data_IF_845514805995
#
_entry.id   IF_845514805995
#
_cell.length_a   1.000
_cell.length_b   1.000
_cell.length_c   1.000
_cell.angle_alpha   90.00
_cell.angle_beta   90.00
_cell.angle_gamma   90.00
#
_symmetry.space_group_name_H-M   'P 1'
#
loop_
_entity.id
_entity.type
_entity.pdbx_description
1 polymer ?
#
# COMPACT_ATOMS: atom_id res chain seq x y z
N UNK A 1 29.88 -20.44 -37.14
CA UNK A 1 29.09 -20.00 -35.82
C UNK A 1 29.21 -18.28 -35.07
N UNK A 2 27.63 -17.97 -35.43
CA UNK A 2 28.05 -16.54 -35.51
C UNK A 2 27.04 -15.72 -36.25
N UNK A 3 25.41 -16.57 -36.05
CA UNK A 3 24.50 -15.63 -36.71
C UNK A 3 23.12 -15.69 -35.61
N UNK A 4 23.93 -14.81 -34.28
CA UNK A 4 22.68 -14.84 -33.30
C UNK A 4 22.61 -13.29 -32.49
N UNK A 5 23.21 -12.24 -33.55
CA UNK A 5 23.57 -11.41 -32.78
C UNK A 5 23.26 -9.93 -33.63
N UNK A 6 21.83 -9.91 -34.17
CA UNK A 6 20.77 -8.28 -34.77
C UNK A 6 19.22 -9.46 -34.66
N UNK A 7 18.82 -9.12 -33.20
CA UNK A 7 17.01 -8.62 -33.30
C UNK A 7 17.27 -7.31 -32.82
N UNK A 8 16.94 -6.32 -33.65
CA UNK A 8 16.98 -4.73 -33.86
C UNK A 8 15.58 -5.19 -33.02
N UNK A 9 15.99 -4.44 -31.43
CA UNK A 9 14.86 -4.21 -30.76
C UNK A 9 14.44 -2.83 -31.40
N UNK A 10 13.57 -2.88 -31.80
CA UNK A 10 12.42 -2.25 -31.89
C UNK A 10 12.27 -0.96 -30.33
N UNK A 11 13.13 -0.05 -30.04
CA UNK A 11 12.58 0.83 -28.66
C UNK A 11 11.85 1.76 -29.59
N UNK A 12 10.56 0.58 -29.54
CA UNK A 12 9.17 1.81 -30.15
C UNK A 12 9.33 2.17 -28.30
N UNK A 13 9.60 3.89 -28.57
CA UNK A 13 9.74 5.41 -28.31
C UNK A 13 7.28 5.00 -28.00
N UNK A 14 7.01 4.50 -27.41
CA UNK A 14 5.59 5.03 -27.52
C UNK A 14 5.49 6.27 -26.20
N UNK A 15 5.16 6.83 -27.31
CA UNK A 15 5.01 8.20 -26.27
C UNK A 15 3.79 7.72 -25.35
N UNK A 16 4.41 7.86 -24.40
CA UNK A 16 3.48 7.50 -22.95
C UNK A 16 2.51 8.50 -22.43
N UNK A 17 1.31 8.92 -23.10
CA UNK A 17 0.19 10.19 -22.60
C UNK A 17 0.48 10.22 -21.56
N UNK A 18 0.71 11.02 -20.81
CA UNK A 18 0.64 11.16 -19.17
C UNK A 18 -0.90 10.37 -18.88
N UNK A 19 -1.24 9.95 -17.69
CA UNK A 19 -2.31 9.57 -17.12
C UNK A 19 -3.41 10.25 -17.23
N UNK A 20 -3.96 10.45 -18.52
CA UNK A 20 -4.98 11.90 -18.34
C UNK A 20 -6.95 10.97 -18.04
N UNK A 21 -7.08 10.67 -16.63
CA UNK A 21 -8.37 10.51 -16.63
C UNK A 21 -9.64 11.00 -17.45
N UNK A 22 -10.33 10.00 -18.28
CA UNK A 22 -11.44 10.15 -19.07
C UNK A 22 -12.79 10.78 -18.46
N UNK A 23 -12.57 11.98 -18.96
CA UNK A 23 -13.38 13.13 -18.37
C UNK A 23 -15.39 12.73 -17.89
N UNK A 24 -15.20 12.74 -16.79
CA UNK A 24 -16.31 12.24 -15.88
C UNK A 24 -16.30 11.02 -15.14
N UNK A 25 -14.80 10.31 -15.15
CA UNK A 25 -14.66 9.19 -14.39
C UNK A 25 -14.21 9.66 -12.68
N UNK A 26 -12.95 11.40 -12.78
CA UNK A 26 -12.39 11.90 -11.86
C UNK A 26 -13.28 11.51 -10.64
N UNK A 27 -14.59 11.89 -10.67
CA UNK A 27 -15.51 12.51 -9.38
C UNK A 27 -15.80 10.91 -8.59
N UNK A 28 -16.08 10.05 -9.52
CA UNK A 28 -16.15 8.76 -8.77
C UNK A 28 -14.76 8.01 -8.43
N UNK A 29 -13.77 7.86 -9.06
CA UNK A 29 -12.36 7.36 -9.01
C UNK A 29 -11.35 8.44 -7.28
N UNK A 30 -12.12 9.65 -7.68
CA UNK A 30 -11.55 10.59 -5.99
C UNK A 30 -12.87 10.24 -4.91
N UNK A 31 -14.18 9.71 -4.85
CA UNK A 31 -14.75 9.04 -3.83
C UNK A 31 -13.99 8.17 -3.35
N UNK A 32 -14.17 6.98 -4.90
CA UNK A 32 -13.06 5.34 -4.17
C UNK A 32 -11.86 5.99 -3.35
N UNK A 33 -10.94 6.52 -4.26
CA UNK A 33 -9.75 6.83 -3.33
C UNK A 33 -9.62 7.51 -1.66
N UNK A 34 -10.95 8.18 -1.55
CA UNK A 34 -11.46 8.99 -0.43
C UNK A 34 -12.01 7.97 0.46
N UNK A 35 -12.82 6.80 0.14
CA UNK A 35 -13.12 5.91 0.89
C UNK A 35 -11.96 4.85 1.02
N UNK A 36 -11.34 4.79 0.28
CA UNK A 36 -9.93 3.82 0.29
C UNK A 36 -9.15 4.59 1.79
N UNK A 37 -8.87 5.54 1.23
CA UNK A 37 -7.76 6.54 2.63
C UNK A 37 -8.74 6.59 3.96
N UNK A 38 -9.30 6.56 3.63
CA UNK A 38 -9.84 6.28 4.91
C UNK A 38 -10.38 5.24 5.74
N UNK A 39 -10.67 3.98 4.89
CA UNK A 39 -10.47 2.42 5.11
C UNK A 39 -9.64 1.74 5.68
N UNK A 40 -8.32 2.45 4.51
CA UNK A 40 -7.29 2.03 5.31
C UNK A 40 -6.21 2.47 6.27
N UNK A 41 -6.68 4.01 6.89
CA UNK A 41 -5.98 4.43 8.04
C UNK A 41 -6.64 3.91 9.52
N UNK A 42 -8.15 3.36 9.17
CA UNK A 42 -8.95 2.94 10.50
C UNK A 42 -8.32 1.72 10.75
N UNK A 43 -8.40 0.85 9.54
CA UNK A 43 -7.94 -0.74 9.48
C UNK A 43 -6.15 -0.86 10.13
N UNK A 44 -5.54 -0.16 9.37
CA UNK A 44 -4.47 0.49 10.14
C UNK A 44 -4.27 0.56 11.53
N UNK A 45 -5.35 1.61 12.24
CA UNK A 45 -4.88 2.13 13.69
C UNK A 45 -5.93 0.75 14.55
N UNK A 46 -6.65 -0.23 13.83
CA UNK A 46 -7.26 -0.90 14.55
C UNK A 46 -6.25 -2.12 14.86
N UNK A 47 -5.45 -2.75 14.03
CA UNK A 47 -4.20 -3.09 13.90
C UNK A 47 -2.90 -2.84 15.29
N UNK A 48 -3.15 -1.51 14.99
CA UNK A 48 -1.99 -1.72 16.08
C UNK A 48 -2.69 -1.49 17.17
N UNK A 49 -3.89 -1.36 17.50
CA UNK A 49 -4.75 -1.22 18.93
C UNK A 49 -4.84 -2.85 19.31
N UNK A 50 -4.92 -3.66 18.33
CA UNK A 50 -5.05 -5.15 18.24
C UNK A 50 -3.57 -5.80 19.11
N UNK A 51 -2.15 -5.30 18.48
CA UNK A 51 -0.99 -5.74 19.25
C UNK A 51 -1.19 -5.10 20.17
N UNK A 52 -1.43 -3.63 20.28
CA UNK A 52 -1.34 -3.09 22.01
C UNK A 52 -2.07 -4.15 22.67
N UNK A 53 -2.79 -4.29 22.63
CA UNK A 53 -4.40 -5.12 23.40
C UNK A 53 -3.14 -6.41 24.16
N UNK A 54 -3.17 -7.16 23.14
CA UNK A 54 -2.38 -8.14 23.60
C UNK A 54 -1.29 -8.30 24.32
N UNK A 55 0.15 -7.10 23.75
CA UNK A 55 0.45 -7.02 25.02
C UNK A 55 0.63 -6.25 26.31
N UNK A 56 -0.90 -5.39 26.07
CA UNK A 56 -1.72 -4.98 27.92
C UNK A 56 -1.96 -6.45 28.81
N UNK A 57 -2.83 -7.21 27.97
CA UNK A 57 -3.30 -8.06 28.53
C UNK A 57 -2.12 -9.38 28.88
N UNK A 58 -1.27 -9.58 28.08
CA UNK A 58 -0.06 -10.63 28.37
C UNK A 58 0.52 -10.88 29.72
N UNK A 59 0.58 -9.53 30.56
CA UNK A 59 1.02 -9.35 32.00
C UNK A 59 0.36 -9.76 32.56
N UNK A 60 -0.54 -10.51 32.71
CA UNK A 60 -1.45 -11.63 33.61
C UNK A 60 -0.70 -13.21 33.57
N UNK A 61 0.29 -13.30 33.39
CA UNK A 61 0.73 -14.73 33.37
C UNK A 61 0.70 -15.73 32.45
N UNK A 62 0.46 -14.54 31.01
CA UNK A 62 0.52 -15.86 29.57
C UNK A 62 1.08 -15.11 28.29
N UNK A 63 2.76 -15.31 28.88
CA UNK A 63 3.59 -14.50 27.92
C UNK A 63 3.45 -15.15 26.47
N UNK A 64 2.96 -15.98 26.44
CA UNK A 64 2.71 -16.48 24.72
C UNK A 64 1.82 -15.45 23.94
N UNK A 65 1.02 -14.79 24.88
CA UNK A 65 -0.21 -14.07 24.01
C UNK A 65 0.70 -12.78 23.71
N UNK A 66 1.49 -12.27 24.43
CA UNK A 66 2.29 -10.54 24.59
C UNK A 66 3.56 -11.23 23.34
N UNK A 67 3.56 -12.18 23.22
CA UNK A 67 5.13 -13.11 22.01
C UNK A 67 4.29 -12.49 20.66
N UNK A 68 2.76 -13.13 20.83
CA UNK A 68 1.59 -12.88 19.25
C UNK A 68 1.34 -11.60 18.92
N UNK A 69 1.71 -10.52 20.06
CA UNK A 69 1.21 -9.34 19.66
C UNK A 69 2.21 -8.45 18.91
N UNK A 70 3.77 -8.81 19.66
CA UNK A 70 5.12 -8.57 19.13
C UNK A 70 5.51 -8.55 17.97
N UNK A 71 5.38 -9.81 17.24
CA UNK A 71 5.52 -10.26 16.30
C UNK A 71 4.66 -9.61 15.03
N UNK A 72 3.69 -9.41 15.61
CA UNK A 72 2.25 -8.88 14.43
C UNK A 72 2.71 -7.17 14.34
N UNK A 73 3.70 -6.64 15.19
CA UNK A 73 3.73 -5.40 14.63
C UNK A 73 4.36 -4.65 13.67
N UNK A 74 5.60 -6.20 13.30
CA UNK A 74 6.40 -5.42 11.89
C UNK A 74 5.15 -5.66 10.67
N UNK A 75 4.17 -6.44 10.58
CA UNK A 75 3.05 -6.53 9.75
C UNK A 75 1.94 -5.60 9.61
N UNK A 76 1.91 -4.68 10.76
CA UNK A 76 1.04 -3.96 10.78
C UNK A 76 2.15 -2.83 10.46
N UNK A 77 2.69 -2.64 10.56
CA UNK A 77 4.19 -1.09 10.15
C UNK A 77 4.21 -1.62 8.62
N UNK A 78 4.54 -2.57 8.49
CA UNK A 78 4.98 -2.83 7.05
C UNK A 78 3.15 -2.35 6.11
N UNK A 79 2.54 -2.61 6.48
CA UNK A 79 1.01 -2.27 5.85
C UNK A 79 0.72 -1.10 5.94
N UNK A 80 1.34 -0.40 6.92
CA UNK A 80 0.84 1.44 7.11
C UNK A 80 2.05 1.88 5.90
N UNK A 81 3.11 1.55 6.18
CA UNK A 81 4.52 1.93 5.50
C UNK A 81 3.92 1.84 3.65
N UNK A 82 3.23 0.88 2.88
CA UNK A 82 2.88 0.32 2.18
C UNK A 82 1.53 1.42 2.07
N UNK A 83 0.74 1.80 2.49
CA UNK A 83 -0.30 2.45 2.35
C UNK A 83 0.52 4.31 2.33
N UNK A 84 1.32 4.45 3.19
CA UNK A 84 1.80 5.87 3.20
C UNK A 84 2.75 6.07 1.81
N UNK A 85 3.75 5.26 1.37
CA UNK A 85 3.95 5.64 0.40
C UNK A 85 3.26 5.40 -0.80
N UNK A 86 1.73 4.99 -1.08
CA UNK A 86 1.06 5.26 -2.18
C UNK A 86 0.13 6.02 -2.06
N UNK A 87 -0.18 7.20 -1.01
CA UNK A 87 -0.81 8.63 -1.03
C UNK A 87 0.14 9.02 -1.68
N UNK A 88 1.08 9.60 -1.90
CA UNK A 88 1.72 10.23 -2.56
C UNK A 88 1.87 9.89 -4.49
N UNK A 89 2.01 9.05 -4.74
CA UNK A 89 1.97 8.25 -6.04
C UNK A 89 0.28 8.69 -6.54
N UNK A 90 -0.28 8.71 -5.79
CA UNK A 90 -2.19 8.93 -6.45
C UNK A 90 -1.92 10.43 -6.34
N UNK A 91 -1.26 10.97 -5.59
CA UNK A 91 -1.25 12.80 -5.39
C UNK A 91 -0.81 13.27 -6.94
N UNK A 92 0.01 12.31 -7.53
CA UNK A 92 0.93 13.16 -8.52
C UNK A 92 -0.23 12.61 -9.72
N UNK A 93 -0.74 11.84 -9.42
CA UNK A 93 -1.51 11.20 -10.77
C UNK A 93 -2.90 11.94 -10.93
N UNK A 94 -3.97 12.31 -9.79
CA UNK A 94 -4.83 12.97 -9.81
C UNK A 94 -4.97 14.65 -9.23
N UNK A 95 -4.02 15.29 -9.59
CA UNK A 95 -4.10 16.73 -9.17
C UNK A 95 -3.97 17.06 -10.20
#
# INVERSE_FOLDING_TARGET
MGLLRLVPRADVDVPDPAPEPPPGLDQKMETLLAWGKWGVLICGVAGLFICAGQMAIGRKNRSTFAADGATGIPWVLGGLSLAATAAPIVGVFFE
#
